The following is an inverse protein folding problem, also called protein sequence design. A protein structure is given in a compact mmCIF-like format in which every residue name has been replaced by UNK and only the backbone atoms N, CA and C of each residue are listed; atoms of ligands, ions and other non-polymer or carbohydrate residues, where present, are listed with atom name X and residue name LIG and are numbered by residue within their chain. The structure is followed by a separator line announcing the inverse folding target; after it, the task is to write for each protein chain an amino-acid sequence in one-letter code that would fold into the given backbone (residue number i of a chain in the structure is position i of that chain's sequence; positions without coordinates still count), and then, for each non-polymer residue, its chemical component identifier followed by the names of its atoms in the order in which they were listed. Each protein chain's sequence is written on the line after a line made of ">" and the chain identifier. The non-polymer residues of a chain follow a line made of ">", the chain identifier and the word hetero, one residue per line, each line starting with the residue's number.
data_IF_238682577069
#
_entry.id   IF_238682577069
#
_cell.length_a   1.000
_cell.length_b   1.000
_cell.length_c   1.000
_cell.angle_alpha   90.00
_cell.angle_beta   90.00
_cell.angle_gamma   90.00
#
_symmetry.space_group_name_H-M   'P 1'
#
loop_
_entity.id
_entity.type
_entity.pdbx_description
1 polymer ?
#
# COMPACT_ATOMS: atom_id res chain seq x y z
N UNK A 1 23.69 -8.01 13.13
CA UNK A 1 24.21 -6.53 12.69
C UNK A 1 24.48 -6.51 11.37
N UNK A 2 25.71 -7.46 11.27
CA UNK A 2 26.40 -7.45 9.60
C UNK A 2 25.18 -8.02 8.53
N UNK A 3 24.76 -8.36 8.25
CA UNK A 3 23.55 -8.75 7.65
C UNK A 3 22.99 -7.77 7.15
N UNK A 4 22.53 -6.69 8.30
CA UNK A 4 21.44 -5.33 8.02
C UNK A 4 22.35 -4.23 7.54
N UNK A 5 23.61 -4.10 7.88
CA UNK A 5 24.55 -3.37 7.71
C UNK A 5 25.24 -3.58 5.80
N UNK A 6 25.13 -4.98 5.35
CA UNK A 6 25.59 -5.24 3.88
C UNK A 6 24.09 -5.25 2.80
N UNK A 7 22.43 -5.22 3.52
CA UNK A 7 21.59 -5.62 2.75
C UNK A 7 21.35 -4.81 2.84
N UNK A 8 21.28 -3.76 3.81
CA UNK A 8 20.06 -2.27 4.13
C UNK A 8 20.90 -1.27 3.47
N UNK A 9 21.72 -1.12 4.97
CA UNK A 9 22.82 0.26 4.36
C UNK A 9 23.73 0.44 3.51
N UNK A 10 24.12 -0.70 2.78
CA UNK A 10 24.67 -0.57 1.16
C UNK A 10 23.84 0.20 0.10
N UNK A 11 22.81 -0.40 -0.03
CA UNK A 11 21.92 0.23 -1.19
C UNK A 11 21.30 1.37 -0.56
N UNK A 12 20.78 1.43 0.67
CA UNK A 12 20.58 3.04 1.26
C UNK A 12 21.65 3.63 1.15
N UNK A 13 22.81 3.92 1.09
CA UNK A 13 23.74 4.83 0.87
C UNK A 13 24.06 4.74 -0.81
N UNK A 14 24.11 3.93 -1.58
CA UNK A 14 23.77 4.07 -2.63
C UNK A 14 22.55 4.79 -3.51
N UNK A 15 21.40 4.96 -2.84
CA UNK A 15 20.38 5.46 -3.00
C UNK A 15 20.61 7.01 -3.20
N UNK A 16 21.04 7.32 -1.74
CA UNK A 16 21.37 8.54 -0.82
C UNK A 16 22.30 9.21 -1.77
N UNK A 17 23.71 8.43 -2.46
CA UNK A 17 24.63 8.90 -2.95
C UNK A 17 23.62 9.65 -4.90
N UNK A 18 22.77 8.60 -5.06
CA UNK A 18 22.26 8.98 -6.25
C UNK A 18 21.29 10.30 -5.78
N UNK A 19 20.69 10.29 -5.26
CA UNK A 19 19.75 11.50 -4.58
C UNK A 19 20.29 12.61 -4.66
N UNK A 20 21.43 13.01 -4.49
CA UNK A 20 22.56 14.53 -4.30
C UNK A 20 23.71 14.59 -6.00
N UNK A 21 23.54 13.12 -7.09
CA UNK A 21 23.85 13.62 -8.17
C UNK A 21 23.15 14.13 -9.12
N UNK A 22 23.78 14.52 -9.82
CA UNK A 22 22.98 15.56 -11.41
C UNK A 22 22.39 14.36 -12.31
N UNK A 23 21.25 13.93 -13.04
CA UNK A 23 21.04 13.34 -13.30
C UNK A 23 21.60 13.45 -15.08
N UNK A 24 21.59 12.25 -15.47
CA UNK A 24 22.57 12.62 -17.14
C UNK A 24 22.26 11.14 -18.00
N UNK A 25 22.37 11.81 -20.03
CA UNK A 25 22.09 10.72 -20.43
C UNK A 25 22.77 9.74 -20.76
N UNK A 26 23.33 8.92 -19.71
CA UNK A 26 24.36 8.50 -19.91
C UNK A 26 24.25 7.09 -18.85
N UNK A 27 25.67 5.83 -19.18
CA UNK A 27 24.97 4.82 -18.57
C UNK A 27 26.42 4.72 -17.56
N UNK A 28 26.56 5.43 -16.29
CA UNK A 28 24.93 4.72 -15.16
C UNK A 28 24.52 6.71 -15.17
N UNK A 29 22.93 6.48 -15.06
CA UNK A 29 22.21 7.64 -15.63
C UNK A 29 22.60 8.99 -14.21
N UNK A 30 23.62 9.06 -13.79
CA UNK A 30 23.86 9.87 -13.06
C UNK A 30 25.32 10.08 -12.81
N UNK A 31 26.06 11.54 -12.58
CA UNK A 31 27.57 12.12 -12.31
C UNK A 31 27.91 11.45 -11.16
N UNK A 32 28.66 11.37 -10.79
CA UNK A 32 30.10 10.65 -9.98
C UNK A 32 29.42 12.24 -8.96
N UNK A 33 29.77 12.41 -7.63
CA UNK A 33 29.66 12.92 -6.46
C UNK A 33 30.81 13.35 -6.64
N UNK A 34 32.09 12.62 -7.05
CA UNK A 34 33.64 13.08 -7.01
C UNK A 34 34.15 13.02 -8.11
N UNK A 35 34.15 14.24 -8.89
CA UNK A 35 34.78 14.41 -9.65
C UNK A 35 36.60 14.84 -9.52
N UNK A 36 37.47 14.10 -9.98
CA UNK A 36 39.17 14.37 -10.64
C UNK A 36 39.45 15.59 -10.90
N UNK A 37 39.54 16.82 -10.57
CA UNK A 37 39.72 17.88 -11.59
C UNK A 37 41.98 17.82 -11.57
N UNK A 38 42.16 18.14 -13.21
CA UNK A 38 43.64 17.45 -12.97
C UNK A 38 45.04 18.13 -12.16
N UNK A 39 44.75 18.90 -11.25
CA UNK A 39 45.49 19.43 -10.54
C UNK A 39 45.36 18.74 -8.99
N UNK A 40 44.83 17.47 -9.07
CA UNK A 40 44.80 16.50 -7.53
C UNK A 40 43.76 17.20 -6.83
N UNK A 41 42.83 17.83 -7.06
CA UNK A 41 41.99 18.64 -6.42
C UNK A 41 40.60 17.82 -6.41
N UNK A 42 39.89 17.03 -5.15
CA UNK A 42 38.54 16.21 -5.07
C UNK A 42 37.79 17.50 -4.56
N UNK A 43 37.18 17.50 -6.03
CA UNK A 43 35.33 18.00 -5.83
C UNK A 43 34.44 17.50 -5.25
N UNK A 44 33.44 17.73 -4.65
CA UNK A 44 32.30 17.24 -4.10
C UNK A 44 31.19 18.43 -5.13
N UNK A 45 31.23 17.97 -6.29
CA UNK A 45 29.39 18.27 -6.77
C UNK A 45 27.66 17.56 -6.14
N UNK A 46 27.41 18.39 -5.04
CA UNK A 46 26.26 18.04 -4.38
C UNK A 46 24.41 18.85 -5.39
N UNK A 47 24.40 18.34 -5.87
CA UNK A 47 22.55 18.64 -6.37
C UNK A 47 21.54 18.92 -5.67
N UNK A 48 21.48 19.63 -4.76
CA UNK A 48 20.14 20.16 -4.50
C UNK A 48 19.33 20.35 -4.80
N UNK A 49 18.84 20.37 -6.55
CA UNK A 49 18.09 20.45 -7.51
C UNK A 49 16.59 19.65 -7.67
N UNK A 50 17.58 18.32 -7.33
CA UNK A 50 16.57 17.08 -7.26
C UNK A 50 15.29 17.37 -6.21
N UNK A 51 15.12 18.22 -5.13
CA UNK A 51 14.78 17.96 -3.97
C UNK A 51 14.03 19.49 -4.01
N UNK A 52 14.83 20.94 -4.61
CA UNK A 52 13.90 21.52 -4.90
C UNK A 52 12.81 21.44 -5.97
N UNK A 53 13.26 20.60 -7.30
CA UNK A 53 12.08 20.31 -7.71
C UNK A 53 10.86 19.82 -7.15
N UNK A 54 11.39 18.55 -6.34
CA UNK A 54 10.19 18.40 -5.43
C UNK A 54 9.38 18.81 -4.95
N UNK A 55 9.79 20.37 -4.46
CA UNK A 55 9.19 21.16 -3.70
C UNK A 55 8.19 22.26 -4.06
N UNK A 56 8.92 22.33 -5.48
CA UNK A 56 8.25 23.02 -6.56
C UNK A 56 7.26 22.69 -7.45
N UNK A 57 6.83 20.99 -7.18
CA UNK A 57 6.11 20.54 -8.67
C UNK A 57 4.79 20.54 -8.12
N UNK A 58 3.55 21.23 -8.06
CA UNK A 58 2.48 20.31 -7.53
C UNK A 58 1.92 19.26 -7.49
N UNK A 59 2.70 18.68 -8.49
CA UNK A 59 2.36 17.36 -8.59
C UNK A 59 2.54 16.61 -7.77
N UNK A 60 3.72 16.98 -6.98
CA UNK A 60 4.38 15.39 -5.67
C UNK A 60 3.69 16.22 -4.71
N UNK A 61 2.93 17.33 -4.03
CA UNK A 61 2.52 17.30 -3.25
C UNK A 61 0.87 17.29 -3.24
N UNK A 62 0.25 17.19 -4.82
CA UNK A 62 -1.11 16.68 -4.57
C UNK A 62 -0.81 15.27 -4.45
N UNK A 63 0.10 14.72 -5.05
CA UNK A 63 -0.10 12.68 -4.75
C UNK A 63 0.17 12.67 -3.92
N UNK A 64 0.97 13.40 -3.04
CA UNK A 64 1.05 13.32 -1.51
C UNK A 64 0.15 13.16 -0.68
N UNK A 65 -0.56 14.51 -0.88
CA UNK A 65 -1.68 14.81 -0.26
C UNK A 65 -2.84 13.69 -0.22
N UNK A 66 -3.16 13.09 -1.76
CA UNK A 66 -3.96 12.61 -2.05
C UNK A 66 -3.71 10.87 -1.51
N UNK A 67 -2.41 10.67 -1.28
CA UNK A 67 -2.50 9.32 -0.78
C UNK A 67 -2.23 9.48 0.71
N UNK A 68 -2.36 10.99 1.29
CA UNK A 68 -2.32 10.54 2.78
C UNK A 68 -4.26 10.23 2.92
N UNK A 69 -4.59 10.97 2.60
CA UNK A 69 -6.18 11.16 2.39
C UNK A 69 -6.58 9.23 1.83
N UNK A 70 -6.04 8.73 0.82
CA UNK A 70 -7.03 7.18 0.46
C UNK A 70 -6.32 6.55 1.58
N UNK A 71 -5.02 6.60 2.31
CA UNK A 71 -4.75 6.16 3.70
C UNK A 71 -5.56 6.37 4.60
N UNK A 72 -5.55 7.37 4.86
CA UNK A 72 -6.69 7.78 6.27
C UNK A 72 -7.78 7.04 5.91
N UNK A 73 -8.72 7.16 5.05
CA UNK A 73 -9.92 6.83 4.75
C UNK A 73 -9.93 5.47 4.73
N UNK A 74 -9.50 4.54 4.22
CA UNK A 74 -8.80 3.29 4.00
C UNK A 74 -9.03 2.66 5.63
N UNK A 75 -8.04 3.22 6.40
CA UNK A 75 -7.63 2.92 7.79
C UNK A 75 -8.58 2.80 8.57
N UNK A 76 -9.47 4.19 8.30
CA UNK A 76 -10.90 4.29 9.17
C UNK A 76 -11.57 3.48 8.46
N UNK A 77 -11.80 2.69 7.24
CA UNK A 77 -12.79 1.61 6.92
C UNK A 77 -12.45 -0.15 7.27
N UNK A 78 -10.88 -0.20 7.68
CA UNK A 78 -10.41 -1.28 8.06
C UNK A 78 -10.71 -1.67 9.58
N UNK A 79 -10.85 -0.50 9.88
CA UNK A 79 -10.61 -0.13 11.49
C UNK A 79 -12.34 -0.62 11.84
N UNK A 80 -13.11 -0.16 11.16
CA UNK A 80 -14.74 0.03 11.52
C UNK A 80 -15.07 -1.71 11.04
N UNK A 81 -14.59 -1.88 10.38
CA UNK A 81 -15.02 -3.36 9.87
C UNK A 81 -13.91 -4.61 10.78
N UNK A 82 -12.95 -4.09 10.87
CA UNK A 82 -11.69 -4.56 11.99
C UNK A 82 -11.97 -5.03 13.33
N UNK A 83 -12.28 -3.87 13.52
CA UNK A 83 -12.64 -4.00 15.33
C UNK A 83 -14.12 -5.12 15.65
N UNK A 84 -15.08 -4.57 15.30
CA UNK A 84 -16.32 -5.45 15.22
C UNK A 84 -15.61 -7.30 15.38
N UNK A 85 -14.96 -7.45 14.11
CA UNK A 85 -14.79 -8.88 13.79
C UNK A 85 -13.61 -9.22 14.50
N UNK A 86 -12.78 -8.87 15.03
CA UNK A 86 -11.69 -9.01 16.03
C UNK A 86 -12.20 -9.23 17.27
N UNK A 87 -13.58 -8.22 17.91
CA UNK A 87 -13.96 -8.30 18.84
C UNK A 87 -14.75 -9.44 19.00
N UNK A 88 -15.78 -9.77 18.29
CA UNK A 88 -16.26 -11.39 18.02
C UNK A 88 -15.78 -12.73 17.95
N UNK A 89 -14.54 -12.63 17.21
CA UNK A 89 -13.18 -13.69 17.51
C UNK A 89 -13.24 -13.28 19.03
N UNK A 90 -12.55 -12.73 19.65
CA UNK A 90 -11.78 -12.86 20.84
C UNK A 90 -12.75 -13.02 21.96
N UNK A 91 -14.29 -13.01 21.64
CA UNK A 91 -15.81 -13.60 22.65
C UNK A 91 -15.99 -14.84 22.12
N UNK A 92 -15.25 -15.56 21.06
CA UNK A 92 -15.91 -16.38 20.38
C UNK A 92 -15.00 -17.46 21.31
N UNK A 93 -15.74 -19.03 21.60
CA UNK A 93 -15.65 -20.14 22.40
C UNK A 93 -14.45 -20.46 21.23
N UNK A 94 -13.35 -21.60 21.94
CA UNK A 94 -12.13 -22.01 21.19
C UNK A 94 -12.45 -22.67 20.08
N UNK A 95 -13.32 -23.10 19.67
CA UNK A 95 -13.41 -23.99 18.44
C UNK A 95 -13.68 -22.92 17.19
N UNK A 96 -14.36 -22.43 17.45
CA UNK A 96 -15.32 -21.25 16.77
C UNK A 96 -13.93 -20.21 16.60
N UNK A 97 -13.38 -19.97 17.42
CA UNK A 97 -12.09 -18.92 17.34
C UNK A 97 -10.96 -19.36 16.13
N UNK A 98 -10.75 -20.59 16.16
CA UNK A 98 -9.56 -20.82 15.30
C UNK A 98 -10.31 -21.66 14.03
N UNK A 99 -11.57 -21.84 13.88
CA UNK A 99 -12.04 -21.62 12.23
C UNK A 99 -12.05 -20.10 11.70
N UNK A 100 -12.56 -19.04 12.36
CA UNK A 100 -12.62 -17.65 12.22
C UNK A 100 -11.31 -17.13 11.90
N UNK A 101 -9.81 -17.03 13.19
CA UNK A 101 -8.81 -17.13 12.54
C UNK A 101 -8.32 -17.21 11.73
N UNK A 102 -8.73 -18.87 11.02
CA UNK A 102 -8.11 -19.54 9.63
C UNK A 102 -9.00 -18.66 8.70
N UNK A 103 -10.40 -18.49 8.24
CA UNK A 103 -10.60 -17.71 7.97
C UNK A 103 -10.61 -16.67 6.87
N UNK A 104 -9.59 -15.40 8.08
CA UNK A 104 -9.29 -14.47 8.01
C UNK A 104 -7.93 -14.56 7.13
N UNK A 105 -6.88 -15.43 7.88
CA UNK A 105 -5.35 -15.62 7.02
C UNK A 105 -5.84 -16.34 5.36
N UNK A 106 -6.64 -16.93 5.48
CA UNK A 106 -7.10 -18.34 3.82
C UNK A 106 -7.21 -17.01 3.36
N UNK A 107 -7.35 -15.71 2.65
CA UNK A 107 -7.29 -14.94 1.81
C UNK A 107 -5.70 -14.73 0.75
N UNK A 108 -4.90 -14.87 2.09
CA UNK A 108 -3.53 -14.71 1.41
C UNK A 108 -3.07 -15.90 1.18
N UNK A 109 -3.14 -17.12 1.07
CA UNK A 109 -2.85 -18.34 0.27
C UNK A 109 -3.16 -18.21 -1.09
N UNK A 110 -4.39 -17.51 -1.21
CA UNK A 110 -4.65 -17.06 -2.95
C UNK A 110 -3.71 -15.98 -3.34
N UNK A 111 -3.23 -16.39 -4.86
CA UNK A 111 -2.52 -15.29 -5.50
C UNK A 111 -2.95 -14.06 -5.62
N UNK A 112 -2.00 -13.08 -5.23
CA UNK A 112 -2.49 -11.43 -5.51
C UNK A 112 -3.26 -11.56 -6.54
N UNK A 113 -2.69 -12.11 -7.93
CA UNK A 113 -3.16 -11.57 -9.44
C UNK A 113 -4.62 -12.48 -9.50
N UNK A 114 -4.87 -13.39 -8.95
CA UNK A 114 -6.06 -14.15 -9.19
C UNK A 114 -7.59 -13.51 -8.28
N UNK A 115 -6.96 -12.73 -7.22
CA UNK A 115 -7.80 -11.65 -6.37
C UNK A 115 -8.12 -10.57 -7.09
N UNK A 116 -7.16 -10.03 -8.06
CA UNK A 116 -7.46 -8.83 -8.53
C UNK A 116 -8.52 -8.82 -9.42
N UNK A 117 -8.04 -10.20 -10.18
CA UNK A 117 -9.11 -10.52 -11.26
C UNK A 117 -10.47 -10.63 -10.73
N UNK A 118 -10.52 -11.41 -10.01
CA UNK A 118 -11.70 -11.96 -9.37
C UNK A 118 -12.37 -10.02 -9.43
N UNK A 119 -11.86 -9.41 -8.64
CA UNK A 119 -12.26 -8.15 -7.96
C UNK A 119 -12.70 -7.03 -9.17
N UNK A 120 -12.09 -7.31 -10.79
CA UNK A 120 -11.96 -6.94 -12.02
C UNK A 120 -13.47 -7.26 -12.68
N UNK A 121 -13.97 -9.11 -12.44
CA UNK A 121 -15.18 -9.53 -12.65
C UNK A 121 -16.32 -9.28 -12.10
N UNK A 122 -16.31 -8.89 -10.78
CA UNK A 122 -17.13 -8.38 -9.77
C UNK A 122 -17.75 -7.24 -10.14
N UNK A 123 -16.41 -6.44 -10.52
CA UNK A 123 -16.81 -4.62 -10.58
C UNK A 123 -16.57 -4.08 -12.00
N UNK A 124 -16.54 -5.30 -12.95
CA UNK A 124 -17.15 -4.56 -14.35
C UNK A 124 -18.66 -4.02 -14.36
N UNK A 125 -18.51 -3.43 -15.94
CA UNK A 125 -20.49 -3.24 -15.57
C UNK A 125 -21.12 -4.20 -16.14
N UNK A 126 -20.72 -5.33 -16.95
CA UNK A 126 -21.38 -6.22 -16.82
C UNK A 126 -20.70 -7.61 -15.99
N UNK A 127 -20.49 -7.09 -15.04
CA UNK A 127 -19.74 -7.98 -13.42
C UNK A 127 -21.16 -8.20 -12.78
N UNK A 128 -20.60 -9.72 -11.81
CA UNK A 128 -21.59 -10.29 -10.99
C UNK A 128 -22.01 -8.66 -10.18
N UNK A 129 -21.42 -7.87 -9.57
CA UNK A 129 -22.30 -6.83 -8.27
C UNK A 129 -23.33 -6.09 -9.55
N UNK A 130 -22.90 -5.40 -10.49
CA UNK A 130 -23.93 -4.93 -11.41
C UNK A 130 -25.34 -5.60 -11.90
N UNK A 131 -25.22 -6.78 -12.44
CA UNK A 131 -26.26 -7.63 -12.79
C UNK A 131 -26.36 -8.18 -11.64
N UNK A 132 -26.60 -8.67 -10.04
CA UNK A 132 -27.18 -8.66 -8.72
C UNK A 132 -27.99 -7.37 -8.72
N UNK A 133 -27.71 -6.38 -9.09
CA UNK A 133 -28.38 -4.78 -8.33
C UNK A 133 -29.25 -5.04 -9.30
N UNK A 134 -28.99 -5.00 -10.39
CA UNK A 134 -30.48 -4.99 -11.63
C UNK A 134 -31.36 -5.71 -11.04
N UNK A 135 -30.68 -7.27 -11.34
CA UNK A 135 -31.63 -8.50 -11.09
C UNK A 135 -32.66 -7.97 -9.92
N UNK A 136 -32.05 -7.16 -8.81
CA UNK A 136 -33.21 -7.28 -7.63
C UNK A 136 -33.91 -5.61 -7.32
N UNK A 137 -33.89 -4.96 -9.09
CA UNK A 137 -34.64 -3.86 -9.16
C UNK A 137 -34.01 -2.68 -8.33
N UNK A 138 -32.68 -2.76 -7.64
CA UNK A 138 -32.25 -1.32 -7.35
C UNK A 138 -31.58 -0.65 -8.46
N UNK A 139 -31.16 -1.10 -9.48
CA UNK A 139 -30.34 0.08 -10.21
C UNK A 139 -31.20 -0.52 -11.92
N UNK A 140 -31.13 0.39 -12.53
CA UNK A 140 -32.12 0.57 -13.82
C UNK A 140 -31.11 0.12 -14.94
N UNK A 141 -29.61 0.62 -14.70
CA UNK A 141 -28.64 0.54 -15.32
C UNK A 141 -27.26 0.23 -14.73
N UNK A 142 -26.28 0.01 -15.78
CA UNK A 142 -24.61 -0.25 -14.63
C UNK A 142 -24.42 0.50 -14.61
N UNK A 143 -23.85 0.93 -13.37
CA UNK A 143 -22.85 1.36 -12.92
C UNK A 143 -21.22 1.14 -13.18
N UNK A 144 -20.70 2.12 -13.83
CA UNK A 144 -19.42 2.46 -13.72
C UNK A 144 -18.47 2.13 -12.27
N UNK A 145 -18.22 0.87 -11.91
CA UNK A 145 -17.41 0.95 -10.69
C UNK A 145 -15.95 0.66 -10.44
N UNK A 146 -15.69 -0.09 -11.63
CA UNK A 146 -14.33 0.20 -12.17
C UNK A 146 -13.36 1.39 -12.25
N UNK A 147 -12.21 1.26 -12.32
CA UNK A 147 -11.35 2.52 -12.61
C UNK A 147 -12.14 3.63 -11.39
N UNK A 148 -12.71 3.51 -10.47
CA UNK A 148 -13.09 5.01 -9.56
C UNK A 148 -12.43 4.60 -8.32
N UNK A 149 -12.62 5.64 -7.47
CA UNK A 149 -11.70 5.82 -5.97
C UNK A 149 -12.84 4.80 -5.04
N UNK A 150 -13.81 4.16 -5.38
CA UNK A 150 -14.42 3.15 -4.91
C UNK A 150 -13.78 1.65 -5.12
N UNK A 151 -13.57 1.98 -6.38
CA UNK A 151 -12.67 0.49 -6.27
C UNK A 151 -11.15 0.27 -5.69
N UNK A 152 -10.38 1.58 -5.63
CA UNK A 152 -9.49 1.74 -4.93
C UNK A 152 -9.56 1.40 -3.49
N UNK A 153 -10.58 2.28 -2.65
CA UNK A 153 -10.62 1.82 -1.53
C UNK A 153 -11.30 0.36 -1.11
N UNK A 154 -12.20 -0.09 -1.78
CA UNK A 154 -12.66 -1.53 -1.56
C UNK A 154 -11.05 -2.56 -1.80
N UNK A 155 -10.52 -2.06 -2.78
CA UNK A 155 -9.16 -3.11 -2.62
C UNK A 155 -8.28 -3.62 -1.61
N UNK A 156 -7.68 -1.66 -1.12
CA UNK A 156 -7.07 -1.71 -0.52
C UNK A 156 -7.59 -2.52 1.37
N UNK A 157 -8.85 -1.61 1.43
CA UNK A 157 -9.67 -2.26 2.51
C UNK A 157 -9.57 -4.11 2.72
N UNK A 158 -10.08 -4.95 1.76
CA UNK A 158 -10.16 -5.94 1.40
C UNK A 158 -8.57 -6.77 1.79
N UNK A 159 -7.28 -5.74 1.15
CA UNK A 159 -5.89 -6.34 1.40
C UNK A 159 -5.76 -6.05 2.51
N UNK A 160 -5.80 -5.29 3.22
CA UNK A 160 -5.25 -5.04 4.37
C UNK A 160 -6.16 -4.98 5.95
N UNK A 161 -7.06 -5.31 5.56
CA UNK A 161 -8.60 -5.86 6.73
C UNK A 161 -7.42 -6.72 7.49
N UNK A 162 -7.65 -8.34 7.10
CA UNK A 162 -6.52 -8.88 8.04
C UNK A 162 -5.44 -8.31 8.75
N UNK A 163 -4.60 -7.36 8.42
CA UNK A 163 -3.80 -6.88 9.08
C UNK A 163 -4.05 -5.79 10.21
N UNK A 164 -4.99 -5.41 10.04
CA UNK A 164 -5.82 -4.42 11.46
C UNK A 164 -6.61 -5.68 12.24
N UNK A 165 -7.17 -6.83 11.80
CA UNK A 165 -8.06 -7.47 12.94
C UNK A 165 -6.44 -8.32 13.97
N UNK A 166 -5.90 -9.14 13.16
CA UNK A 166 -5.14 -9.86 13.98
C UNK A 166 -4.20 -8.84 14.96
N UNK A 167 -3.89 -8.00 14.88
CA UNK A 167 -3.51 -7.49 16.60
C UNK A 167 -4.57 -6.73 16.73
N UNK A 168 -5.37 -6.25 16.34
CA UNK A 168 -6.60 -6.38 17.23
C UNK A 168 -7.14 -7.15 18.23
N UNK A 169 -6.99 -8.21 17.58
CA UNK A 169 -7.66 -9.59 18.13
C UNK A 169 -6.56 -10.26 19.74
N UNK A 170 -4.91 -9.68 19.32
CA UNK A 170 -4.58 -10.13 19.99
C UNK A 170 -4.12 -9.67 21.07
N UNK A 171 -4.86 -8.27 21.28
CA UNK A 171 -4.91 -7.39 22.33
C UNK A 171 -6.33 -7.49 22.73
N UNK A 172 -7.29 -7.76 22.34
CA UNK A 172 -8.87 -8.15 22.71
C UNK A 172 -8.87 -9.08 23.54
N UNK A 173 -8.23 -10.43 23.26
CA UNK A 173 -8.11 -11.83 23.98
C UNK A 173 -7.15 -11.64 25.47
N UNK A 174 -6.69 -10.29 25.05
CA UNK A 174 -5.34 -10.59 26.72
C UNK A 174 -6.24 -9.50 27.87
N UNK A 175 -7.52 -8.64 27.41
CA UNK A 175 -8.40 -7.93 28.00
C UNK A 175 -9.16 -8.79 28.96
N UNK A 176 -9.32 -8.83 30.00
CA UNK A 176 -10.23 -9.50 31.09
C UNK A 176 -11.83 -8.43 31.26
N UNK A 177 -12.42 -9.07 30.08
CA UNK A 177 -13.58 -8.30 29.36
C UNK A 177 -15.05 -9.32 29.94
#
# INVERSE_FOLDING_TARGET
>A
YLWLLLFFLIPFVIVLKISFSTGQIAMPPYEPLLHWTGEKVLQIKLNLGNFAFLVEDDLYWKAYLNSIWVASVSTFFCLLLGYPIAYAIARSNPSARNILMLLIVLPFWTSFLLRVYAWIGILKNNGLLNNFLIGIGVIDQPIQMLQTDFAVYLGIVYSYLPFMILPLYANLEKMDL
#
